data_IF_611723349842
#
_entry.id   IF_611723349842
#
_cell.length_a   1.000
_cell.length_b   1.000
_cell.length_c   1.000
_cell.angle_alpha   90.00
_cell.angle_beta   90.00
_cell.angle_gamma   90.00
#
_symmetry.space_group_name_H-M   'P 1'
#
loop_
_entity.id
_entity.type
_entity.pdbx_description
1 polymer ?
#
# COMPACT_ATOMS: atom_id res chain seq x y z
N UNK A 1 47.56 8.65 39.02
CA UNK A 1 46.18 8.52 39.22
C UNK A 1 45.39 8.61 38.65
N UNK A 2 44.61 7.56 37.19
CA UNK A 2 44.12 7.84 36.02
C UNK A 2 42.53 7.82 36.81
N UNK A 3 41.95 8.71 36.04
CA UNK A 3 39.93 8.36 35.53
C UNK A 3 39.76 8.89 34.57
N UNK A 4 39.82 7.89 33.47
CA UNK A 4 39.25 7.96 31.86
C UNK A 4 38.09 8.01 32.01
N UNK A 5 36.80 8.93 32.55
CA UNK A 5 35.57 8.91 31.86
C UNK A 5 35.38 7.86 30.14
N UNK A 6 34.70 6.91 30.44
CA UNK A 6 34.01 6.55 29.02
C UNK A 6 32.76 6.86 29.01
N UNK A 7 32.43 7.90 28.27
CA UNK A 7 31.10 8.48 27.49
C UNK A 7 30.32 7.14 26.93
N UNK A 8 29.73 6.46 27.54
CA UNK A 8 29.17 4.85 26.88
C UNK A 8 27.78 6.31 25.74
N UNK A 9 27.97 6.51 24.60
CA UNK A 9 27.25 6.79 23.44
C UNK A 9 26.09 5.60 23.22
N UNK A 10 25.41 6.41 23.72
CA UNK A 10 23.45 5.49 23.51
C UNK A 10 23.52 5.67 22.14
N UNK A 11 23.67 4.52 21.02
CA UNK A 11 23.40 4.35 19.84
C UNK A 11 22.19 4.42 19.63
N UNK A 12 21.17 5.66 19.71
CA UNK A 12 19.76 5.39 19.38
C UNK A 12 19.98 4.32 17.83
N UNK A 13 19.23 3.29 17.88
CA UNK A 13 18.73 2.72 16.55
C UNK A 13 17.72 3.32 16.34
N UNK A 14 18.02 4.59 15.32
CA UNK A 14 16.69 4.70 14.51
C UNK A 14 16.04 3.70 13.53
N UNK A 15 14.87 3.20 13.80
CA UNK A 15 14.86 2.17 12.92
C UNK A 15 14.59 2.38 11.29
N UNK A 16 15.87 2.34 10.64
CA UNK A 16 15.94 2.39 9.22
C UNK A 16 15.04 1.55 8.66
N UNK A 17 14.19 2.18 8.08
CA UNK A 17 12.61 0.98 7.67
C UNK A 17 13.22 0.24 6.80
N UNK A 18 13.21 -1.13 6.88
CA UNK A 18 14.35 -2.49 6.58
C UNK A 18 13.55 -2.10 5.45
N UNK A 19 14.78 -2.11 4.35
CA UNK A 19 13.93 -2.70 3.04
C UNK A 19 13.22 -4.18 2.64
N UNK A 20 12.62 -4.47 1.84
CA UNK A 20 11.95 -5.77 1.49
C UNK A 20 13.22 -6.79 1.45
N UNK A 21 13.14 -8.02 2.32
CA UNK A 21 14.13 -8.65 2.45
C UNK A 21 13.75 -9.82 1.29
N UNK A 22 14.43 -9.77 0.37
CA UNK A 22 13.83 -10.54 -1.26
C UNK A 22 14.87 -11.68 -1.46
N UNK A 23 14.72 -13.26 -1.64
CA UNK A 23 15.15 -14.42 -2.55
C UNK A 23 14.95 -14.88 -3.70
N UNK A 24 15.28 -14.71 -4.69
CA UNK A 24 15.20 -15.93 -5.60
C UNK A 24 16.04 -16.42 -6.32
N UNK A 25 15.91 -17.43 -7.07
CA UNK A 25 16.68 -18.42 -7.05
C UNK A 25 16.59 -18.18 -8.95
N UNK A 26 18.24 -18.58 -9.42
CA UNK A 26 18.72 -18.10 -10.53
C UNK A 26 19.16 -19.50 -11.16
N UNK A 27 18.53 -19.93 -12.10
CA UNK A 27 18.89 -21.13 -12.84
C UNK A 27 20.17 -21.06 -13.08
N UNK A 28 20.74 -22.70 -13.49
CA UNK A 28 22.31 -23.15 -13.59
C UNK A 28 23.11 -22.40 -14.49
N UNK A 29 21.86 -22.68 -15.71
CA UNK A 29 22.38 -22.07 -17.20
C UNK A 29 22.65 -20.43 -17.02
N UNK A 30 22.40 -19.68 -16.41
CA UNK A 30 22.99 -18.42 -15.65
C UNK A 30 23.65 -18.25 -14.40
N UNK A 31 23.90 -18.95 -13.60
CA UNK A 31 24.93 -19.23 -12.38
C UNK A 31 26.42 -19.08 -12.43
N UNK A 32 26.64 -19.30 -13.49
CA UNK A 32 28.43 -19.20 -14.09
C UNK A 32 29.19 -17.69 -14.17
N UNK A 33 28.70 -16.82 -13.66
CA UNK A 33 28.76 -15.38 -13.34
C UNK A 33 28.83 -15.31 -11.87
N UNK A 34 30.26 -14.40 -11.97
CA UNK A 34 30.35 -13.78 -10.59
C UNK A 34 29.55 -12.33 -10.19
N UNK A 35 28.82 -12.09 -11.10
CA UNK A 35 27.47 -11.21 -10.44
C UNK A 35 26.36 -11.47 -10.63
N UNK A 36 25.13 -11.25 -10.53
CA UNK A 36 23.95 -11.57 -10.91
C UNK A 36 23.22 -10.96 -12.41
N UNK A 37 22.38 -11.57 -12.99
CA UNK A 37 22.19 -11.29 -14.22
C UNK A 37 21.19 -9.81 -14.01
N UNK A 38 21.24 -8.61 -14.65
CA UNK A 38 19.92 -7.67 -14.83
C UNK A 38 18.68 -8.16 -15.06
N UNK A 39 18.26 -9.51 -15.51
CA UNK A 39 17.62 -9.98 -15.50
C UNK A 39 16.57 -10.39 -14.24
N UNK A 40 17.36 -10.93 -13.38
CA UNK A 40 17.50 -11.21 -12.17
C UNK A 40 17.41 -10.51 -10.93
N UNK A 41 18.33 -9.46 -11.25
CA UNK A 41 17.76 -8.20 -10.36
C UNK A 41 16.90 -7.61 -10.80
N UNK A 42 16.03 -7.19 -12.03
CA UNK A 42 14.36 -7.19 -11.75
C UNK A 42 14.14 -7.91 -11.73
N UNK A 43 13.70 -8.97 -11.32
CA UNK A 43 12.45 -10.12 -10.75
C UNK A 43 12.66 -9.48 -9.01
N UNK A 44 14.01 -9.82 -8.63
CA UNK A 44 13.83 -9.70 -7.36
C UNK A 44 13.48 -8.05 -6.89
N UNK A 45 13.50 -6.98 -7.64
CA UNK A 45 12.98 -5.81 -7.69
C UNK A 45 11.45 -5.84 -7.32
N UNK A 46 10.86 -6.62 -9.03
CA UNK A 46 9.75 -6.57 -9.02
C UNK A 46 9.09 -7.47 -8.07
N UNK A 47 9.12 -8.20 -7.17
CA UNK A 47 8.95 -9.34 -6.18
C UNK A 47 9.28 -8.72 -4.80
N UNK A 48 10.59 -7.37 -4.21
CA UNK A 48 10.23 -6.65 -3.50
C UNK A 48 9.38 -5.40 -3.33
N UNK A 49 8.79 -4.96 -4.29
CA UNK A 49 7.51 -3.99 -4.49
C UNK A 49 6.48 -5.07 -4.44
N UNK A 50 6.39 -5.88 -4.68
CA UNK A 50 5.00 -7.12 -4.89
C UNK A 50 5.20 -7.28 -3.12
N UNK A 51 6.38 -7.82 -2.83
CA UNK A 51 5.90 -8.11 -0.93
C UNK A 51 5.57 -6.58 -0.21
N UNK A 52 6.27 -5.42 -0.84
CA UNK A 52 5.43 -3.98 0.35
C UNK A 52 4.20 -3.89 -0.31
N UNK A 53 3.74 -3.80 -1.75
CA UNK A 53 2.10 -4.12 -1.71
C UNK A 53 1.61 -5.26 -1.01
N UNK A 54 1.69 -6.37 -0.74
CA UNK A 54 1.30 -6.73 -0.07
C UNK A 54 0.88 -6.46 1.49
N UNK A 55 2.40 -6.12 2.37
CA UNK A 55 2.32 -5.62 3.37
C UNK A 55 1.32 -3.87 3.74
N UNK A 56 1.53 -2.75 2.46
CA UNK A 56 0.50 -2.10 2.54
C UNK A 56 -1.18 -2.71 2.61
N UNK A 57 -1.16 -3.46 1.80
CA UNK A 57 -2.83 -3.96 2.21
C UNK A 57 -3.30 -4.67 3.29
N UNK A 58 -2.46 -4.92 4.05
CA UNK A 58 -2.54 -5.33 4.85
C UNK A 58 -2.24 -7.18 5.40
N UNK A 59 -2.02 -7.99 4.46
CA UNK A 59 -1.68 -9.07 4.29
C UNK A 59 -2.10 -10.00 3.19
N UNK A 60 -2.35 -11.20 3.35
CA UNK A 60 -2.60 -11.70 1.69
C UNK A 60 -4.03 -11.62 1.17
N UNK A 61 -3.69 -11.74 -0.01
CA UNK A 61 -4.13 -11.67 -1.28
C UNK A 61 -4.72 -13.23 -1.58
N UNK A 62 -6.00 -13.46 -1.83
CA UNK A 62 -6.63 -14.37 -2.34
C UNK A 62 -6.60 -14.34 -3.96
N UNK A 63 -5.17 -15.96 -4.15
CA UNK A 63 -4.73 -15.91 -5.15
C UNK A 63 -4.84 -15.53 -6.87
N UNK A 64 -6.19 -15.31 -7.24
CA UNK A 64 -6.56 -14.58 -8.71
C UNK A 64 -6.14 -13.31 -8.17
N UNK A 65 -6.02 -12.43 -7.72
CA UNK A 65 -5.83 -10.66 -7.20
C UNK A 65 -4.22 -10.93 -6.81
N UNK A 66 -3.96 -11.69 -6.33
CA UNK A 66 -2.40 -11.83 -6.16
C UNK A 66 -1.46 -12.05 -7.86
N UNK A 67 -2.02 -12.79 -8.37
CA UNK A 67 -1.39 -12.92 -9.63
C UNK A 67 -1.46 -11.67 -10.10
N UNK A 68 -2.54 -11.23 -10.36
CA UNK A 68 -2.88 -9.78 -11.27
C UNK A 68 -2.31 -8.73 -10.47
N UNK A 69 -2.13 -8.75 -9.34
CA UNK A 69 -1.56 -7.52 -8.97
C UNK A 69 0.15 -7.94 -9.49
N UNK A 70 0.70 -8.86 -9.11
CA UNK A 70 1.52 -9.10 -9.55
C UNK A 70 2.07 -8.74 -11.03
N UNK A 71 1.27 -9.28 -11.97
CA UNK A 71 1.20 -8.88 -13.45
C UNK A 71 1.34 -7.49 -13.86
N UNK A 72 0.77 -6.95 -12.68
CA UNK A 72 0.36 -4.97 -12.89
C UNK A 72 1.44 -4.21 -12.58
N UNK A 73 1.84 -4.77 -11.55
CA UNK A 73 3.34 -4.26 -10.97
C UNK A 73 4.98 -4.52 -11.82
N UNK A 74 4.97 -5.64 -12.03
CA UNK A 74 6.13 -6.19 -12.59
C UNK A 74 6.92 -4.89 -14.10
N UNK A 75 6.00 -4.40 -14.43
CA UNK A 75 6.40 -3.91 -15.75
C UNK A 75 7.16 -2.14 -15.03
N UNK A 76 6.30 -2.44 -14.09
CA UNK A 76 6.56 -0.67 -12.77
C UNK A 76 7.47 -0.78 -12.07
N UNK A 77 7.87 -2.24 -11.68
CA UNK A 77 8.47 -2.20 -10.18
C UNK A 77 9.63 -1.11 -9.94
N UNK A 78 10.37 -0.81 -11.34
CA UNK A 78 11.13 -0.12 -11.09
C UNK A 78 10.68 1.83 -11.02
N UNK A 79 9.75 2.25 -11.35
CA UNK A 79 9.05 3.47 -10.64
C UNK A 79 9.52 3.66 -9.35
N UNK A 80 8.71 2.23 -8.32
CA UNK A 80 8.48 2.11 -7.31
C UNK A 80 10.07 1.69 -6.25
N UNK A 81 11.04 1.54 -7.26
CA UNK A 81 12.22 1.52 -6.03
C UNK A 81 13.25 2.62 -5.82
N UNK A 82 13.34 2.79 -4.43
CA UNK A 82 14.11 4.21 -4.54
C UNK A 82 15.68 3.79 -4.44
N UNK A 83 15.93 2.42 -4.01
CA UNK A 83 17.23 1.63 -3.62
C UNK A 83 16.84 0.49 -3.44
N UNK A 84 18.57 -0.29 -3.79
CA UNK A 84 18.77 -1.98 -3.04
C UNK A 84 20.00 -2.00 -2.83
N UNK A 85 20.44 -2.67 -2.27
CA UNK A 85 21.86 -3.70 -1.49
C UNK A 85 21.35 -4.93 -1.85
N UNK A 86 22.86 -5.27 -2.64
CA UNK A 86 23.06 -6.88 -2.41
C UNK A 86 23.41 -7.17 -1.33
N UNK A 87 22.67 -8.53 -0.82
CA UNK A 87 23.73 -9.13 0.51
C UNK A 87 23.77 -10.46 0.21
N UNK A 88 23.75 -10.97 -0.63
CA UNK A 88 24.28 -12.48 -0.93
C UNK A 88 23.98 -12.80 -2.56
N UNK A 89 25.16 -13.03 -3.03
CA UNK A 89 25.18 -13.89 -4.87
C UNK A 89 25.37 -15.38 -4.07
N UNK A 90 24.68 -16.44 -3.73
CA UNK A 90 25.80 -18.03 -3.41
C UNK A 90 25.46 -18.92 -4.38
N UNK A 91 26.24 -19.47 -5.52
CA UNK A 91 26.85 -20.45 -6.04
C UNK A 91 26.01 -21.86 -5.46
N UNK A 92 24.65 -23.07 -6.01
CA UNK A 92 24.65 -23.85 -5.79
C UNK A 92 24.38 -24.70 -7.15
N UNK A 93 24.38 -26.14 -6.32
CA UNK A 93 24.44 -27.28 -7.50
C UNK A 93 23.37 -27.04 -8.73
N UNK A 94 22.45 -26.00 -8.70
CA UNK A 94 21.12 -26.03 -9.53
C UNK A 94 21.20 -24.80 -9.91
N UNK A 95 22.39 -23.76 -8.99
CA UNK A 95 21.50 -22.33 -9.72
C UNK A 95 22.29 -21.37 -8.62
N UNK A 96 21.71 -20.54 -8.46
CA UNK A 96 22.41 -19.35 -7.35
C UNK A 96 21.27 -18.90 -6.91
N UNK A 97 21.42 -18.46 -5.66
CA UNK A 97 20.39 -17.65 -4.79
C UNK A 97 21.15 -16.62 -4.86
N UNK A 98 20.37 -15.18 -5.06
CA UNK A 98 20.29 -14.23 -5.23
C UNK A 98 19.24 -13.13 -4.21
N UNK A 99 19.96 -12.85 -3.03
CA UNK A 99 19.58 -11.90 -1.68
C UNK A 99 19.60 -10.69 -1.53
N UNK A 100 18.50 -9.90 -1.77
CA UNK A 100 19.07 -8.35 -1.83
C UNK A 100 17.56 -7.61 -1.16
N UNK A 101 18.57 -6.53 -0.66
CA UNK A 101 17.21 -5.88 0.14
C UNK A 101 16.73 -4.52 -0.99
N UNK A 102 15.45 -4.54 -0.97
CA UNK A 102 14.98 -3.43 -1.83
C UNK A 102 14.21 -2.25 -0.74
N UNK A 103 14.78 -1.51 -1.51
CA UNK A 103 14.06 -0.20 -0.54
C UNK A 103 12.76 0.42 -1.53
N UNK A 104 11.61 0.46 -0.85
CA UNK A 104 10.58 0.93 -2.10
C UNK A 104 9.80 2.00 -1.76
N UNK A 105 9.57 3.16 -2.49
CA UNK A 105 8.59 4.19 -2.62
C UNK A 105 7.44 4.15 -2.25
N UNK A 106 7.03 3.82 -0.44
CA UNK A 106 5.76 3.27 -0.33
C UNK A 106 4.73 4.57 -0.52
N UNK A 107 5.09 5.68 -0.54
CA UNK A 107 3.89 6.83 -0.62
C UNK A 107 3.71 6.32 -1.96
N UNK A 108 4.35 6.41 -2.85
CA UNK A 108 3.98 6.13 -4.41
C UNK A 108 3.26 5.05 -4.86
N UNK A 109 3.79 3.91 -4.07
CA UNK A 109 3.24 2.40 -4.33
C UNK A 109 1.43 2.26 -3.27
N UNK A 110 1.54 3.18 -2.49
CA UNK A 110 -0.01 3.14 -1.69
C UNK A 110 -0.65 3.86 -2.71
N UNK A 111 -0.33 5.08 -3.56
CA UNK A 111 -1.50 6.25 -4.20
C UNK A 111 -1.61 5.04 -5.44
N UNK A 112 -0.80 4.12 -6.10
CA UNK A 112 -0.87 3.65 -7.22
C UNK A 112 -1.99 2.39 -6.52
N UNK A 113 -1.92 1.83 -5.53
CA UNK A 113 -3.16 0.90 -5.24
C UNK A 113 -4.20 1.42 -5.01
N UNK A 114 -4.21 2.39 -4.47
CA UNK A 114 -5.40 3.60 -4.29
C UNK A 114 -6.32 3.76 -5.33
N UNK A 115 -5.33 4.32 -6.70
CA UNK A 115 -5.75 4.94 -7.37
C UNK A 115 -6.59 3.56 -8.04
N UNK A 116 -6.16 2.60 -8.05
CA UNK A 116 -6.55 1.02 -8.77
C UNK A 116 -7.84 0.37 -7.87
N UNK A 117 -8.19 1.08 -7.06
CA UNK A 117 -9.29 0.78 -5.90
C UNK A 117 -8.78 -0.26 -4.90
N UNK A 118 -7.66 -1.22 -5.60
CA UNK A 118 -7.61 -2.53 -4.29
C UNK A 118 -7.46 -2.37 -3.20
N UNK A 119 -6.28 -1.31 -2.80
CA UNK A 119 -6.57 -0.93 -1.57
C UNK A 119 -7.38 -0.49 -0.37
N UNK A 120 -8.72 -0.42 -1.02
CA UNK A 120 -10.22 -0.44 -0.63
C UNK A 120 -10.89 -1.30 -0.66
N UNK A 121 -10.75 -2.16 -1.93
CA UNK A 121 -11.68 -3.11 -2.22
C UNK A 121 -11.64 -4.72 -1.78
N UNK A 122 -10.67 -4.27 -0.90
CA UNK A 122 -10.26 -5.71 0.23
C UNK A 122 -11.21 -6.77 0.29
N UNK A 123 -12.12 -6.36 1.01
CA UNK A 123 -13.02 -7.24 1.80
C UNK A 123 -14.47 -6.84 1.06
N UNK A 124 -14.49 -6.29 -0.02
CA UNK A 124 -15.98 -5.12 -0.81
C UNK A 124 -15.34 -5.63 -2.34
N UNK A 125 -16.87 -5.68 -2.53
CA UNK A 125 -16.95 -5.77 -4.41
C UNK A 125 -17.28 -4.79 -4.66
N UNK A 126 -17.28 -3.80 -5.46
CA UNK A 126 -18.01 -3.12 -6.34
C UNK A 126 -18.28 -3.16 -7.39
N UNK A 127 -20.01 -3.34 -7.88
CA UNK A 127 -20.87 -3.86 -8.80
C UNK A 127 -20.45 -2.14 -9.92
N UNK A 128 -20.44 -2.68 -10.86
CA UNK A 128 -20.92 -1.23 -12.16
C UNK A 128 -20.94 -2.38 -12.93
N UNK A 129 -21.69 -1.38 -14.11
CA UNK A 129 -22.44 -2.01 -15.64
C UNK A 129 -21.52 -1.67 -17.01
N UNK A 130 -20.74 -2.56 -17.61
CA UNK A 130 -20.09 -2.63 -18.60
C UNK A 130 -20.73 -1.76 -19.98
N UNK A 131 -20.11 -1.38 -20.81
CA UNK A 131 -20.77 -1.01 -21.81
C UNK A 131 -19.70 -1.40 -22.70
N UNK A 132 -19.41 -2.14 -23.58
CA UNK A 132 -17.88 -2.22 -24.71
C UNK A 132 -18.04 -2.60 -26.12
N UNK A 133 -17.41 -2.05 -26.57
CA UNK A 133 -17.76 -1.94 -28.07
C UNK A 133 -16.30 -2.31 -28.82
N UNK A 134 -16.21 -2.96 -30.04
CA UNK A 134 -15.03 -3.50 -30.48
C UNK A 134 -13.87 -3.94 -29.96
N UNK A 135 -14.19 -4.55 -28.92
CA UNK A 135 -13.19 -5.55 -28.02
C UNK A 135 -12.48 -6.39 -28.51
N UNK A 136 -11.41 -6.87 -28.33
CA UNK A 136 -11.30 -8.46 -28.83
C UNK A 136 -10.78 -9.19 -27.33
N UNK A 137 -10.89 -10.03 -27.85
CA UNK A 137 -10.72 -11.36 -26.89
C UNK A 137 -9.51 -11.14 -25.66
N UNK A 138 -8.53 -10.40 -25.86
CA UNK A 138 -7.45 -10.67 -25.26
C UNK A 138 -7.69 -9.30 -24.48
N UNK A 139 -8.35 -8.19 -24.82
CA UNK A 139 -8.69 -6.87 -24.35
C UNK A 139 -9.78 -7.04 -23.26
N UNK A 140 -10.64 -8.10 -23.32
CA UNK A 140 -11.42 -8.81 -22.59
C UNK A 140 -11.19 -9.62 -21.44
N UNK A 141 -9.99 -10.46 -21.75
CA UNK A 141 -8.92 -11.17 -20.57
C UNK A 141 -8.77 -9.56 -19.70
N UNK A 142 -8.09 -8.86 -19.78
CA UNK A 142 -7.54 -7.60 -19.16
C UNK A 142 -8.33 -7.15 -18.43
N UNK A 143 -9.69 -6.52 -18.94
CA UNK A 143 -10.54 -6.44 -17.71
C UNK A 143 -11.01 -7.16 -17.00
N UNK A 144 -10.94 -8.78 -17.12
CA UNK A 144 -11.59 -9.23 -15.81
C UNK A 144 -10.19 -9.41 -14.89
N UNK A 145 -9.03 -9.16 -15.39
CA UNK A 145 -7.59 -9.02 -14.53
C UNK A 145 -7.65 -7.70 -13.47
N UNK A 146 -8.06 -6.52 -14.49
CA UNK A 146 -8.37 -4.99 -13.73
C UNK A 146 -9.71 -5.81 -12.91
N UNK A 147 -10.11 -6.38 -13.16
CA UNK A 147 -11.75 -6.22 -12.18
C UNK A 147 -11.36 -6.85 -11.01
N UNK A 148 -10.78 -8.42 -11.29
CA UNK A 148 -10.38 -8.67 -9.92
C UNK A 148 -9.17 -8.01 -9.07
N UNK A 149 -8.67 -7.47 -9.75
CA UNK A 149 -7.28 -6.56 -9.09
C UNK A 149 -7.92 -5.26 -8.25
N UNK A 150 -8.86 -4.60 -9.28
CA UNK A 150 -9.73 -3.48 -8.11
C UNK A 150 -11.06 -3.75 -7.75
N UNK A 151 -11.49 -5.12 -7.34
CA UNK A 151 -12.46 -5.48 -6.99
C UNK A 151 -14.05 -4.61 -7.16
N UNK A 152 -13.80 -4.44 -8.61
CA UNK A 152 -15.03 -4.65 -9.25
C UNK A 152 -15.54 -5.33 -9.67
N UNK A 153 -17.25 -5.38 -10.30
CA UNK A 153 -17.08 -6.53 -10.90
C UNK A 153 -18.72 -5.97 -11.51
N UNK A 154 -18.68 -6.53 -12.79
CA UNK A 154 -19.71 -6.47 -14.15
C UNK A 154 -21.84 -6.59 -13.19
N UNK A 155 -21.63 -6.69 -11.80
CA UNK A 155 -23.14 -7.29 -11.69
C UNK A 155 -23.61 -5.94 -10.68
N UNK A 156 -23.26 -4.41 -11.57
CA UNK A 156 -23.37 -3.47 -10.33
C UNK A 156 -25.00 -3.12 -11.16
N UNK A 157 -25.60 -1.98 -10.40
CA UNK A 157 -26.53 -1.29 -10.71
C UNK A 157 -26.23 -0.12 -11.71
N UNK A 158 -27.22 0.62 -12.00
CA UNK A 158 -27.39 1.37 -13.19
C UNK A 158 -26.56 2.89 -13.10
N UNK A 159 -26.36 3.31 -12.11
CA UNK A 159 -26.01 4.00 -11.64
C UNK A 159 -23.87 4.32 -11.92
N UNK A 160 -23.66 2.96 -12.10
CA UNK A 160 -22.25 2.97 -11.93
C UNK A 160 -21.66 2.20 -13.49
N UNK A 161 -21.33 3.16 -14.54
CA UNK A 161 -21.49 2.66 -15.84
C UNK A 161 -20.12 2.59 -16.59
N UNK A 162 -19.20 1.76 -16.61
CA UNK A 162 -18.14 2.06 -17.81
C UNK A 162 -18.36 1.68 -18.86
N UNK A 163 -18.21 2.69 -19.71
CA UNK A 163 -18.00 2.60 -21.11
C UNK A 163 -16.54 1.96 -21.98
N UNK A 164 -16.29 1.91 -22.75
CA UNK A 164 -15.01 1.22 -23.50
C UNK A 164 -15.39 1.34 -25.18
N UNK A 165 -14.00 1.79 -25.61
CA UNK A 165 -14.20 1.49 -27.18
C UNK A 165 -12.80 1.40 -27.97
N UNK A 166 -12.55 0.44 -28.59
CA UNK A 166 -11.74 0.39 -28.98
C UNK A 166 -11.93 1.60 -30.50
N UNK A 167 -10.80 2.37 -30.87
CA UNK A 167 -10.69 3.16 -31.67
C UNK A 167 -10.08 2.29 -32.87
N UNK A 168 -10.51 3.05 -34.07
CA UNK A 168 -9.45 2.44 -35.23
C UNK A 168 -7.96 2.50 -35.87
N UNK A 169 -7.60 3.10 -34.93
CA UNK A 169 -5.80 3.54 -34.79
C UNK A 169 -5.69 2.33 -33.46
N UNK A 170 -6.33 1.61 -33.27
CA UNK A 170 -5.83 0.88 -32.05
C UNK A 170 -5.85 1.69 -30.62
N UNK A 171 -6.29 2.60 -30.36
CA UNK A 171 -6.14 3.15 -29.14
C UNK A 171 -7.26 3.07 -28.15
N UNK A 172 -7.74 3.39 -27.09
CA UNK A 172 -8.73 2.64 -26.63
C UNK A 172 -9.42 3.66 -25.85
N UNK A 173 -10.74 3.83 -26.09
CA UNK A 173 -11.22 5.50 -25.39
C UNK A 173 -12.65 5.07 -23.91
N UNK A 174 -12.21 5.33 -23.07
CA UNK A 174 -13.11 4.68 -22.28
C UNK A 174 -13.77 5.69 -21.24
N UNK A 175 -14.80 5.83 -20.62
CA UNK A 175 -15.89 6.87 -19.94
C UNK A 175 -16.33 6.27 -18.74
N UNK A 176 -16.10 6.31 -17.58
CA UNK A 176 -16.86 6.01 -16.22
C UNK A 176 -17.65 7.20 -15.96
N UNK A 177 -19.22 6.54 -15.99
CA UNK A 177 -20.29 7.37 -15.12
C UNK A 177 -20.61 7.48 -14.22
N UNK A 178 -21.01 8.31 -13.09
CA UNK A 178 -21.29 7.82 -11.90
C UNK A 178 -22.49 9.02 -11.34
N UNK A 179 -23.30 8.85 -11.23
CA UNK A 179 -24.37 9.67 -10.17
C UNK A 179 -24.15 11.07 -10.97
N UNK A 180 -24.27 11.08 -12.31
CA UNK A 180 -24.10 12.30 -13.59
C UNK A 180 -22.52 13.46 -13.15
N UNK A 181 -21.71 12.40 -12.63
CA UNK A 181 -20.35 12.32 -12.64
C UNK A 181 -19.65 11.61 -13.70
N UNK A 182 -18.72 12.61 -14.85
CA UNK A 182 -18.06 11.84 -16.26
C UNK A 182 -17.06 11.86 -15.92
N UNK A 183 -15.83 10.64 -16.01
CA UNK A 183 -14.89 10.71 -16.51
C UNK A 183 -14.47 10.16 -17.83
N UNK A 184 -13.46 10.82 -18.22
CA UNK A 184 -12.78 10.68 -19.64
C UNK A 184 -11.43 10.37 -19.28
N UNK A 185 -11.08 8.74 -20.38
CA UNK A 185 -9.51 8.60 -20.45
C UNK A 185 -9.25 8.18 -21.93
N UNK A 186 -8.16 8.33 -22.29
CA UNK A 186 -7.78 7.64 -23.83
C UNK A 186 -6.29 7.15 -23.99
N UNK A 187 -5.68 5.86 -24.30
CA UNK A 187 -4.35 5.66 -24.26
C UNK A 187 -4.02 4.37 -25.12
N UNK A 188 -3.12 4.16 -25.03
CA UNK A 188 -2.85 3.12 -26.16
C UNK A 188 -3.10 1.35 -25.31
N UNK A 189 -3.07 1.19 -24.47
CA UNK A 189 -2.99 0.24 -22.96
C UNK A 189 -4.80 0.35 -22.43
N UNK A 190 -5.48 -0.88 -21.93
CA UNK A 190 -6.51 -1.34 -21.21
C UNK A 190 -6.02 -0.48 -19.78
N UNK A 191 -4.99 -1.00 -19.05
CA UNK A 191 -4.76 -0.51 -17.91
C UNK A 191 -4.63 0.71 -17.72
N UNK A 192 -4.19 1.79 -18.73
CA UNK A 192 -3.68 2.88 -18.29
C UNK A 192 -5.23 3.98 -18.48
N UNK A 193 -5.73 3.15 -19.16
CA UNK A 193 -7.13 3.58 -19.49
C UNK A 193 -7.82 3.75 -18.18
N UNK A 194 -8.09 2.67 -17.40
CA UNK A 194 -8.92 1.64 -16.48
C UNK A 194 -8.24 2.58 -15.13
N UNK A 195 -7.19 2.95 -15.06
CA UNK A 195 -6.19 3.52 -13.84
C UNK A 195 -6.79 5.70 -14.15
N UNK A 196 -6.78 5.69 -14.94
CA UNK A 196 -7.32 7.09 -15.40
C UNK A 196 -8.80 7.36 -14.80
N UNK A 197 -9.56 5.89 -15.18
CA UNK A 197 -10.76 6.28 -14.78
C UNK A 197 -11.41 5.90 -13.40
N UNK A 198 -11.12 4.71 -13.09
CA UNK A 198 -11.03 4.34 -11.99
C UNK A 198 -10.63 4.91 -10.42
N UNK A 199 -9.24 6.03 -10.56
CA UNK A 199 -8.58 6.57 -9.30
C UNK A 199 -9.33 7.74 -9.75
N UNK A 200 -9.92 8.13 -10.19
CA UNK A 200 -11.20 9.40 -10.49
C UNK A 200 -12.34 8.77 -8.99
N UNK A 201 -12.93 7.64 -9.47
CA UNK A 201 -14.09 7.38 -8.69
C UNK A 201 -13.31 6.89 -7.05
N UNK A 202 -12.11 6.27 -7.16
CA UNK A 202 -11.95 5.67 -5.89
C UNK A 202 -10.94 7.07 -4.92
N UNK A 203 -10.81 7.86 -5.78
CA UNK A 203 -10.40 9.51 -4.93
C UNK A 203 -11.75 10.17 -4.57
N UNK A 204 -12.59 10.25 -4.52
CA UNK A 204 -14.29 10.77 -4.03
C UNK A 204 -13.84 10.08 -2.69
N UNK A 205 -14.09 11.47 -2.01
CA UNK A 205 -14.11 11.47 -0.26
C UNK A 205 -15.28 10.28 0.07
N UNK A 206 -16.45 10.73 -0.83
CA UNK A 206 -17.63 9.52 -0.53
C UNK A 206 -17.62 8.84 -0.53
N UNK A 207 -16.57 8.07 -1.75
CA UNK A 207 -16.46 6.59 -2.72
C UNK A 207 -15.47 6.01 -0.92
N UNK A 208 -14.36 7.30 -1.02
CA UNK A 208 -13.19 6.39 0.41
C UNK A 208 -14.34 6.18 1.67
N UNK A 209 -15.15 6.92 2.16
CA UNK A 209 -15.41 6.88 3.56
C UNK A 209 -16.61 5.30 3.16
N UNK A 210 -16.84 5.07 2.03
CA UNK A 210 -17.58 3.73 2.54
C UNK A 210 -16.32 2.32 2.95
N UNK A 211 -15.53 2.49 2.85
CA UNK A 211 -14.01 1.71 3.09
C UNK A 211 -13.02 2.27 4.14
N UNK A 212 -13.59 3.24 4.45
CA UNK A 212 -12.58 3.87 5.59
C UNK A 212 -13.44 4.06 7.03
N UNK A 213 -13.01 3.27 7.98
CA UNK A 213 -13.46 3.44 9.38
C UNK A 213 -13.06 5.29 9.73
N UNK A 214 -13.95 5.78 11.11
CA UNK A 214 -13.09 6.63 11.42
C UNK A 214 -13.37 6.57 13.15
N UNK A 215 -12.43 6.43 13.49
CA UNK A 215 -12.18 6.34 14.84
C UNK A 215 -11.56 7.42 15.80
N UNK A 216 -11.84 7.31 16.90
CA UNK A 216 -11.65 8.11 17.99
C UNK A 216 -11.03 7.81 19.01
N UNK A 217 -9.55 8.15 19.05
CA UNK A 217 -8.75 8.06 19.90
C UNK A 217 -8.28 8.68 21.14
N UNK A 218 -8.92 8.59 22.24
CA UNK A 218 -8.99 9.03 23.94
C UNK A 218 -8.09 8.62 24.80
N UNK A 219 -7.20 9.50 25.11
CA UNK A 219 -6.10 9.09 26.03
C UNK A 219 -6.23 9.88 27.18
N UNK A 220 -5.81 9.59 28.05
CA UNK A 220 -5.81 10.59 29.45
C UNK A 220 -4.44 9.20 30.55
N UNK A 221 -3.84 10.31 30.88
CA UNK A 221 -2.49 10.18 32.01
C UNK A 221 -1.25 10.67 31.69
N UNK A 222 -0.86 11.29 30.48
CA UNK A 222 0.03 12.05 29.97
C UNK A 222 0.20 13.46 30.89
N UNK A 223 1.97 12.94 31.49
CA UNK A 223 2.68 14.40 32.33
C UNK A 223 3.10 15.38 31.81
N UNK A 224 3.73 15.16 30.36
CA UNK A 224 3.97 16.32 29.87
C UNK A 224 3.86 15.68 28.01
N UNK A 225 3.58 17.30 27.49
CA UNK A 225 3.06 17.50 26.11
C UNK A 225 3.92 17.21 25.37
N UNK A 226 5.45 16.64 25.75
CA UNK A 226 6.08 15.85 24.55
C UNK A 226 6.18 14.67 24.61
N UNK A 227 5.51 13.93 25.30
CA UNK A 227 4.90 12.33 25.64
C UNK A 227 3.85 12.34 24.49
N UNK A 228 2.77 13.14 24.50
CA UNK A 228 1.59 13.26 23.98
C UNK A 228 2.36 13.60 21.88
N UNK A 229 3.26 14.42 21.88
CA UNK A 229 3.89 14.36 20.83
C UNK A 229 5.03 13.51 20.20
N UNK A 230 5.54 12.53 21.11
CA UNK A 230 6.13 11.56 20.55
C UNK A 230 5.30 10.32 20.26
N UNK A 231 4.18 10.50 21.47
CA UNK A 231 2.96 9.41 20.41
C UNK A 231 2.62 9.80 19.43
N UNK A 232 2.06 10.93 18.99
CA UNK A 232 1.16 11.53 17.94
C UNK A 232 2.52 10.84 16.55
N UNK A 233 3.92 11.46 16.89
CA UNK A 233 4.79 10.63 15.68
C UNK A 233 4.68 9.02 15.39
N UNK A 234 5.00 8.63 16.92
CA UNK A 234 4.55 7.34 16.38
C UNK A 234 3.45 6.38 15.95
N UNK A 235 2.41 7.15 15.94
CA UNK A 235 0.75 6.87 15.63
C UNK A 235 0.81 7.51 14.10
N UNK A 236 1.98 7.96 13.36
CA UNK A 236 1.74 8.60 12.08
C UNK A 236 2.73 7.62 11.49
N UNK A 237 4.00 7.17 12.10
CA UNK A 237 4.55 5.84 11.86
C UNK A 237 4.05 4.65 11.46
N UNK A 238 2.75 4.09 11.95
CA UNK A 238 1.90 2.99 11.86
C UNK A 238 1.66 3.12 10.10
N UNK A 239 2.20 3.06 9.40
CA UNK A 239 1.79 3.21 7.99
C UNK A 239 1.27 1.68 7.31
N UNK A 240 0.54 0.64 7.83
CA UNK A 240 0.53 0.16 7.25
C UNK A 240 -1.10 -0.06 7.70
N UNK A 241 -2.12 0.65 8.34
CA UNK A 241 -3.34 0.87 8.55
C UNK A 241 -3.83 2.33 8.50
N UNK A 242 -3.32 3.52 8.09
CA UNK A 242 -3.52 4.49 8.81
C UNK A 242 -3.53 5.69 7.63
N UNK A 243 -4.91 6.08 6.96
CA UNK A 243 -5.12 7.28 6.04
C UNK A 243 -4.81 8.22 6.69
N UNK A 244 -5.32 8.60 7.44
CA UNK A 244 -5.16 10.32 8.05
C UNK A 244 -5.37 10.20 9.13
N UNK A 245 -4.54 10.26 10.20
CA UNK A 245 -4.47 11.17 11.61
C UNK A 245 -4.55 12.24 11.79
N UNK A 246 -5.47 13.39 12.54
CA UNK A 246 -6.10 14.70 13.19
C UNK A 246 -5.69 14.56 14.68
N UNK A 247 -4.84 15.35 15.20
CA UNK A 247 -4.90 15.67 16.65
C UNK A 247 -5.93 16.80 17.10
N UNK A 248 -7.31 16.62 17.57
CA UNK A 248 -8.63 17.04 17.31
C UNK A 248 -7.86 18.07 18.71
N UNK A 249 -7.32 17.52 19.86
CA UNK A 249 -7.21 18.82 20.95
C UNK A 249 -6.19 18.05 22.32
N UNK A 250 -5.92 19.06 23.02
CA UNK A 250 -4.67 18.60 24.30
C UNK A 250 -5.44 19.29 24.88
N UNK A 251 -5.63 18.73 26.38
CA UNK A 251 -6.21 19.49 27.39
C UNK A 251 -5.63 18.87 28.78
N UNK A 252 -5.11 20.14 29.80
CA UNK A 252 -5.10 19.38 31.11
C UNK A 252 -6.01 19.27 31.94
N UNK A 253 -5.81 18.31 32.39
CA UNK A 253 -7.40 17.62 33.68
C UNK A 253 -6.86 18.67 35.13
N UNK A 254 -8.03 18.73 35.75
CA UNK A 254 -7.42 18.88 37.13
C UNK A 254 -6.92 18.59 37.79
N UNK A 255 -6.33 17.16 37.68
CA UNK A 255 -5.54 16.37 38.19
C UNK A 255 -3.71 17.00 37.99
N UNK A 256 -3.87 18.02 37.14
CA UNK A 256 -2.63 18.35 36.20
C UNK A 256 -1.85 17.10 35.23
N UNK A 257 -3.05 15.95 35.06
CA UNK A 257 -2.32 15.84 33.57
C UNK A 257 -2.79 15.48 32.39
N UNK A 258 -2.40 15.40 32.02
CA UNK A 258 -3.19 15.91 29.79
C UNK A 258 -3.95 15.13 29.23
N UNK A 259 -4.77 15.35 28.79
CA UNK A 259 -5.66 14.26 27.74
C UNK A 259 -5.13 14.53 26.19
N UNK A 260 -5.11 14.08 25.52
CA UNK A 260 -5.16 14.07 23.88
C UNK A 260 -6.11 13.06 23.25
N UNK A 261 -6.86 13.62 22.14
CA UNK A 261 -7.69 13.34 21.30
C UNK A 261 -7.36 13.26 19.90
N UNK A 262 -7.75 12.02 19.23
CA UNK A 262 -7.35 11.84 17.88
C UNK A 262 -8.25 11.57 17.03
N UNK A 263 -8.51 11.63 15.74
CA UNK A 263 -9.22 11.16 14.78
C UNK A 263 -8.30 10.37 14.07
N UNK A 264 -8.95 8.92 13.70
CA UNK A 264 -7.64 7.95 13.11
C UNK A 264 -8.68 7.63 11.95
N UNK A 265 -8.32 7.74 10.77
CA UNK A 265 -9.32 7.37 9.87
C UNK A 265 -8.38 5.60 8.86
N UNK A 266 -9.10 4.81 8.60
CA UNK A 266 -8.16 3.52 8.63
C UNK A 266 -9.33 2.78 7.76
N UNK A 267 -8.28 1.90 6.90
CA UNK A 267 -9.50 0.67 5.97
C UNK A 267 -9.18 -0.30 6.84
N UNK A 268 -8.39 -0.66 8.48
CA UNK A 268 -8.21 -1.82 9.04
C UNK A 268 -8.27 -1.57 10.59
N UNK A 269 -9.44 -1.35 11.09
CA UNK A 269 -10.24 -0.87 12.30
C UNK A 269 -9.17 -1.54 13.25
N UNK A 270 -9.26 -3.30 13.09
CA UNK A 270 -8.96 -4.18 13.99
C UNK A 270 -7.61 -4.39 14.31
N UNK A 271 -6.78 -4.24 13.17
CA UNK A 271 -5.07 -4.24 13.21
C UNK A 271 -4.78 -2.83 13.86
N UNK A 272 -5.78 -1.83 13.54
CA UNK A 272 -5.19 -0.45 14.08
C UNK A 272 -5.57 -0.11 15.33
N UNK A 273 -6.75 -1.47 16.06
CA UNK A 273 -6.65 -1.33 17.93
C UNK A 273 -6.39 -2.04 18.49
N UNK A 274 -5.46 -3.02 17.47
CA UNK A 274 -4.46 -4.36 18.07
C UNK A 274 -3.04 -3.21 18.19
N UNK A 275 -2.57 -2.53 17.61
CA UNK A 275 -1.44 -1.67 17.52
C UNK A 275 -1.51 -0.30 18.89
N UNK A 276 -2.77 0.09 18.79
CA UNK A 276 -3.04 0.92 19.91
C UNK A 276 -2.92 0.53 21.48
N UNK A 277 -3.56 -1.01 21.02
CA UNK A 277 -3.26 -1.81 22.69
C UNK A 277 -2.03 -2.17 23.00
N UNK A 278 -1.24 -2.55 21.76
CA UNK A 278 0.71 -3.17 22.27
C UNK A 278 1.09 -1.54 22.47
N UNK A 279 0.88 -0.68 22.17
CA UNK A 279 1.56 0.21 22.96
C UNK A 279 1.33 1.14 23.57
N UNK A 280 0.30 0.72 24.34
CA UNK A 280 -0.26 1.03 25.73
C UNK A 280 -0.32 -0.19 27.22
N UNK A 281 -0.08 -1.12 26.39
CA UNK A 281 0.19 -2.38 27.65
C UNK A 281 1.15 -2.40 28.63
N UNK A 282 2.05 -1.20 28.53
CA UNK A 282 3.09 -1.42 29.56
C UNK A 282 3.63 0.41 30.08
N UNK A 283 2.24 0.73 29.90
CA UNK A 283 2.72 2.37 30.17
C UNK A 283 1.52 2.83 31.18
N UNK A 284 1.80 3.90 31.95
CA UNK A 284 0.61 4.31 32.95
C UNK A 284 -0.31 5.19 31.91
N UNK A 285 -0.44 4.95 31.03
CA UNK A 285 -1.88 5.98 30.29
C UNK A 285 -3.00 5.18 29.59
N UNK A 286 -3.84 5.72 30.23
CA UNK A 286 -5.21 5.11 29.99
C UNK A 286 -5.62 5.51 28.82
N UNK A 287 -6.40 4.63 27.68
CA UNK A 287 -6.81 4.94 26.33
C UNK A 287 -8.23 4.01 26.22
N UNK A 288 -8.97 4.97 25.35
CA UNK A 288 -10.09 4.24 24.63
C UNK A 288 -10.26 4.63 23.21
N UNK A 289 -10.98 3.28 22.54
CA UNK A 289 -11.07 3.88 20.93
C UNK A 289 -12.47 3.49 20.67
N UNK A 290 -13.18 4.65 20.81
CA UNK A 290 -14.81 4.62 19.48
C UNK A 290 -14.63 4.56 18.17
#
# INVERSE_FOLDING_TARGET
>A
MTALAIAAILLINFPVHAGQDVRIFVEAEEADLAEPRPSALREALAQGVFQEAEALLGGELGEPRRSALRRILEPRAQEYVLDWEEREFLPTEWGAVLHVNVRVHRQALRGFLQSLGTYYTRNNVIGYRLEARGLNAEQTEVIRNLEVLSGVRQDGADSLILRLNSQADGSLQGTLDYEGLVWSAMGPELPEVWIGLWSNYFGMDRVRRTFEDDMILDTHGWTAAGDVQSFDQALREWEVSVDRIDLLGISMQPDGLLQARWRIVTTDRSGMQSRVRQYFQNRDVAYSVQ
#
